data_IF_476999528545
#
_entry.id   IF_476999528545
#
_cell.length_a   1.000
_cell.length_b   1.000
_cell.length_c   1.000
_cell.angle_alpha   90.00
_cell.angle_beta   90.00
_cell.angle_gamma   90.00
#
_symmetry.space_group_name_H-M   'P 1'
#
loop_
_entity.id
_entity.type
_entity.pdbx_description
1 polymer ?
#
# COMPACT_ATOMS: atom_id res chain seq x y z
N UNK A 1 -15.35 -8.03 7.61
CA UNK A 1 -14.10 -7.10 8.04
C UNK A 1 -14.67 -5.98 7.73
N UNK A 2 -13.74 -5.38 8.70
CA UNK A 2 -14.19 -3.32 8.51
C UNK A 2 -12.58 -3.17 7.68
N UNK A 3 -12.52 -2.70 6.89
CA UNK A 3 -11.64 -2.06 5.58
C UNK A 3 -11.68 -0.74 5.92
N UNK A 4 -10.26 0.30 5.82
CA UNK A 4 -9.99 1.07 5.82
C UNK A 4 -10.59 2.36 4.72
N UNK A 5 -11.25 1.89 3.73
CA UNK A 5 -12.69 2.74 2.80
C UNK A 5 -13.66 2.44 3.33
N UNK A 6 -14.34 1.24 3.96
CA UNK A 6 -15.66 1.65 4.70
C UNK A 6 -15.19 2.11 6.05
N UNK A 7 -14.34 2.52 6.82
CA UNK A 7 -13.93 3.23 8.00
C UNK A 7 -14.15 4.68 7.65
N UNK A 8 -13.65 5.03 6.18
CA UNK A 8 -14.03 6.08 5.84
C UNK A 8 -15.00 6.70 5.04
N UNK A 9 -15.73 5.88 4.93
CA UNK A 9 -16.89 6.30 4.13
C UNK A 9 -17.71 7.33 4.87
N UNK A 10 -18.15 7.08 6.04
CA UNK A 10 -18.95 8.59 6.84
C UNK A 10 -18.35 9.52 6.63
N UNK A 11 -16.92 9.77 6.04
CA UNK A 11 -16.77 11.08 6.46
C UNK A 11 -16.18 11.72 4.72
N UNK A 12 -16.76 10.91 3.99
CA UNK A 12 -16.81 11.17 2.38
C UNK A 12 -18.16 11.62 1.61
N UNK A 13 -18.10 12.71 0.81
CA UNK A 13 -19.16 12.95 0.16
C UNK A 13 -19.66 11.76 -0.54
N UNK A 14 -19.30 10.86 -1.10
CA UNK A 14 -20.00 9.83 -2.00
C UNK A 14 -18.28 8.76 -2.38
N UNK A 15 -18.61 7.37 -2.99
CA UNK A 15 -17.40 6.83 -3.40
C UNK A 15 -16.79 7.02 -4.72
N UNK A 16 -17.78 7.69 -5.38
CA UNK A 16 -16.77 8.09 -7.03
C UNK A 16 -15.29 8.98 -6.13
N UNK A 17 -15.19 9.66 -5.43
CA UNK A 17 -14.06 9.87 -5.08
C UNK A 17 -12.82 8.99 -5.00
N UNK A 18 -13.42 7.80 -4.74
CA UNK A 18 -11.60 6.66 -5.37
C UNK A 18 -12.27 6.03 -6.29
N UNK A 19 -12.70 6.25 -7.09
CA UNK A 19 -13.38 5.42 -8.69
C UNK A 19 -11.77 5.77 -9.67
N UNK A 20 -11.07 6.60 -9.56
CA UNK A 20 -9.66 6.95 -10.62
C UNK A 20 -10.65 6.71 -12.11
N UNK A 21 -10.84 7.81 -12.37
CA UNK A 21 -11.58 7.89 -13.62
C UNK A 21 -10.51 7.78 -14.45
N UNK A 22 -10.77 7.26 -15.60
CA UNK A 22 -10.17 6.69 -16.60
C UNK A 22 -9.11 5.33 -16.51
N UNK A 23 -9.34 5.07 -15.37
CA UNK A 23 -8.33 3.70 -15.14
C UNK A 23 -9.06 2.30 -15.86
N UNK A 24 -8.18 1.61 -15.73
CA UNK A 24 -8.86 -0.13 -16.04
C UNK A 24 -9.31 0.04 -14.36
N UNK A 25 -10.55 -0.78 -14.76
CA UNK A 25 -11.32 -1.37 -13.76
C UNK A 25 -10.89 -3.03 -13.61
N UNK A 26 -10.90 -3.53 -12.82
CA UNK A 26 -10.81 -5.07 -13.02
C UNK A 26 -11.28 -5.55 -11.21
N UNK A 27 -11.63 -6.36 -11.48
CA UNK A 27 -12.69 -7.43 -10.59
C UNK A 27 -11.75 -9.07 -10.05
N UNK A 28 -11.74 -9.29 -9.36
CA UNK A 28 -11.42 -10.36 -8.70
C UNK A 28 -12.24 -11.77 -9.20
N UNK A 29 -12.13 -12.56 -9.77
CA UNK A 29 -12.94 -13.60 -10.27
C UNK A 29 -13.90 -14.20 -8.90
N UNK A 30 -12.72 -14.33 -8.03
CA UNK A 30 -13.28 -14.93 -6.95
C UNK A 30 -14.31 -14.38 -5.91
N UNK A 31 -14.58 -12.88 -6.56
CA UNK A 31 -16.36 -12.05 -5.99
C UNK A 31 -17.21 -12.01 -6.92
N UNK A 32 -17.13 -13.20 -7.84
CA UNK A 32 -18.39 -13.31 -8.51
C UNK A 32 -19.51 -13.45 -8.17
N UNK A 33 -19.48 -14.44 -7.03
CA UNK A 33 -20.73 -15.01 -6.34
C UNK A 33 -21.31 -13.59 -5.78
N UNK A 34 -20.42 -12.61 -4.96
CA UNK A 34 -20.82 -11.92 -4.12
C UNK A 34 -21.23 -10.57 -5.37
N UNK A 35 -21.48 -10.43 -6.65
CA UNK A 35 -21.89 -10.46 -7.33
C UNK A 35 -22.90 -10.13 -8.40
N UNK A 36 -23.29 -11.86 -7.91
CA UNK A 36 -24.04 -12.48 -9.07
C UNK A 36 -25.60 -11.92 -8.87
N UNK A 37 -26.15 -11.18 -7.62
CA UNK A 37 -27.57 -11.30 -7.69
C UNK A 37 -27.88 -9.47 -8.42
N UNK A 38 -28.88 -9.57 -9.17
CA UNK A 38 -29.84 -8.30 -10.13
C UNK A 38 -29.78 -7.41 -8.98
N UNK A 39 -30.41 -7.71 -7.53
CA UNK A 39 -30.49 -6.42 -7.02
C UNK A 39 -29.31 -5.67 -5.88
N UNK A 40 -27.92 -6.03 -6.52
CA UNK A 40 -27.43 -5.72 -6.07
C UNK A 40 -26.65 -4.26 -6.49
N UNK A 41 -26.25 -3.34 -5.79
CA UNK A 41 -25.77 -1.71 -6.31
C UNK A 41 -24.40 -2.25 -6.99
N UNK A 42 -24.17 -1.95 -8.13
CA UNK A 42 -22.62 -2.03 -8.90
C UNK A 42 -21.54 -1.62 -7.57
N UNK A 43 -20.91 -1.89 -7.52
CA UNK A 43 -19.79 -2.40 -6.42
C UNK A 43 -18.98 -1.24 -6.85
N UNK A 44 -18.75 0.11 -5.90
CA UNK A 44 -17.83 1.23 -5.77
C UNK A 44 -16.36 0.99 -6.51
N UNK A 45 -15.58 1.45 -6.89
CA UNK A 45 -14.75 1.29 -7.83
C UNK A 45 -13.31 1.67 -6.69
N UNK A 46 -12.13 1.62 -6.33
CA UNK A 46 -11.04 2.33 -5.61
C UNK A 46 -9.62 1.61 -6.15
N UNK A 47 -8.75 3.08 -6.56
CA UNK A 47 -7.93 3.18 -7.21
C UNK A 47 -6.68 3.60 -5.81
N UNK A 48 -7.15 4.11 -4.85
CA UNK A 48 -6.24 4.50 -3.67
C UNK A 48 -5.99 2.72 -3.12
N UNK A 49 -5.04 3.20 -2.43
CA UNK A 49 -4.69 2.11 -1.22
C UNK A 49 -3.61 2.94 -0.14
N UNK A 50 -4.42 2.05 1.62
CA UNK A 50 -3.90 2.85 2.36
C UNK A 50 -2.24 2.05 2.61
N UNK A 51 -1.39 2.75 3.45
CA UNK A 51 -0.56 1.92 3.98
C UNK A 51 -0.50 1.47 5.71
N UNK A 52 -0.72 0.16 4.96
CA UNK A 52 -1.59 -0.90 5.89
C UNK A 52 0.20 -0.81 7.36
N UNK A 53 1.27 -0.34 6.97
CA UNK A 53 2.08 -0.34 8.55
C UNK A 53 1.58 1.07 9.40
N UNK A 54 0.54 1.69 8.91
CA UNK A 54 0.25 2.56 9.56
C UNK A 54 -0.82 2.25 10.69
N UNK A 55 -1.74 0.79 10.26
CA UNK A 55 -2.44 0.22 11.28
C UNK A 55 -2.27 0.40 12.52
N UNK A 56 -2.60 0.74 13.98
CA UNK A 56 -2.99 1.04 14.74
C UNK A 56 -2.02 2.16 15.07
N UNK A 57 -1.59 3.10 14.12
CA UNK A 57 -0.52 4.01 14.55
C UNK A 57 -1.30 5.54 14.88
N UNK A 58 -0.72 6.32 15.33
CA UNK A 58 -1.35 7.57 15.52
C UNK A 58 -0.42 8.46 15.22
N UNK A 59 -0.93 9.27 14.68
CA UNK A 59 0.10 10.64 13.71
C UNK A 59 1.71 10.71 14.57
N UNK A 60 1.33 11.06 15.86
CA UNK A 60 2.09 11.28 16.83
C UNK A 60 3.25 10.27 16.84
N UNK A 61 3.29 8.93 15.98
CA UNK A 61 4.14 8.03 16.60
C UNK A 61 5.00 8.09 14.73
N UNK A 62 4.81 8.87 13.94
CA UNK A 62 5.20 8.80 12.98
C UNK A 62 6.39 9.88 12.71
N UNK A 63 7.70 9.62 12.80
CA UNK A 63 8.70 10.49 12.75
C UNK A 63 8.85 11.29 11.45
N UNK A 64 8.49 11.05 10.35
CA UNK A 64 8.53 12.70 9.70
C UNK A 64 6.96 12.23 8.84
N UNK A 65 6.06 12.51 9.34
CA UNK A 65 4.50 12.75 8.81
C UNK A 65 4.46 13.47 7.52
N UNK A 66 5.23 14.56 7.31
CA UNK A 66 5.05 15.15 5.98
C UNK A 66 5.86 14.61 4.59
N UNK A 67 6.47 13.53 4.96
CA UNK A 67 7.14 11.99 4.28
C UNK A 67 6.43 11.18 3.98
N UNK A 68 6.05 10.85 5.16
CA UNK A 68 5.24 9.33 5.26
C UNK A 68 3.81 9.41 3.96
N UNK A 69 3.51 8.24 3.09
CA UNK A 69 2.53 8.27 2.61
C UNK A 69 1.49 7.81 3.36
N UNK A 70 0.33 8.00 3.62
CA UNK A 70 -0.86 7.59 4.01
C UNK A 70 -1.73 6.99 2.43
N UNK A 71 -2.29 7.63 1.89
CA UNK A 71 -3.10 7.20 0.45
C UNK A 71 -2.24 6.96 -0.20
N UNK A 72 -1.95 6.30 -1.53
CA UNK A 72 -1.50 6.86 -2.83
C UNK A 72 -2.30 5.31 -3.93
N UNK A 73 -1.99 5.68 -4.95
CA UNK A 73 -2.44 4.89 -5.60
C UNK A 73 -1.33 3.57 -6.21
N UNK A 74 -1.70 2.85 -5.27
CA UNK A 74 -1.01 1.32 -4.89
C UNK A 74 -1.54 -0.11 -5.67
N UNK A 75 -2.37 0.76 -6.75
CA UNK A 75 -2.75 -0.38 -7.71
C UNK A 75 -2.40 -0.18 -8.74
N UNK A 76 -1.80 1.19 -9.44
CA UNK A 76 -1.43 1.41 -10.46
C UNK A 76 -2.24 2.73 -10.97
N UNK A 77 -2.55 2.71 -12.43
CA UNK A 77 -3.52 2.76 -13.25
C UNK A 77 -4.51 2.10 -13.64
N UNK A 78 -4.90 1.37 -12.43
CA UNK A 78 -6.04 0.72 -12.33
C UNK A 78 -6.77 0.82 -10.94
N UNK A 79 -8.13 0.47 -11.39
CA UNK A 79 -9.17 0.49 -10.03
C UNK A 79 -9.80 -0.85 -9.68
N UNK A 80 -9.79 -1.07 -8.67
CA UNK A 80 -10.28 -2.84 -7.79
C UNK A 80 -12.19 -2.09 -7.48
N UNK A 81 -12.45 -2.79 -8.37
CA UNK A 81 -13.83 -3.30 -8.37
C UNK A 81 -14.24 -4.20 -6.74
N UNK A 82 -14.99 -3.49 -5.78
CA UNK A 82 -15.74 -3.78 -4.61
C UNK A 82 -14.94 -4.27 -3.77
N UNK A 83 -13.43 -4.05 -3.88
CA UNK A 83 -12.55 -3.99 -2.97
C UNK A 83 -11.40 -3.29 -2.32
N UNK A 84 -11.04 -2.65 -1.55
CA UNK A 84 -10.31 -2.02 -0.92
C UNK A 84 -8.91 -3.15 -0.30
N UNK A 85 -7.55 -2.35 -0.91
CA UNK A 85 -6.19 -3.32 -0.31
C UNK A 85 -5.46 -2.04 0.54
N UNK A 86 -5.19 -2.76 1.53
CA UNK A 86 -4.06 -1.47 2.01
C UNK A 86 -2.58 -2.42 1.44
N UNK A 87 -1.71 -1.18 0.80
CA UNK A 87 -0.47 -1.83 0.22
C UNK A 87 0.75 -0.41 0.79
N UNK A 88 1.69 -1.09 1.26
CA UNK A 88 1.81 -2.09 1.41
C UNK A 88 1.00 -2.54 2.55
N UNK A 89 0.61 -4.11 3.40
CA UNK A 89 -0.29 -4.34 4.70
C UNK A 89 1.01 -4.18 5.24
N UNK A 90 1.21 -4.25 6.43
CA UNK A 90 1.09 -5.22 7.81
C UNK A 90 1.07 -6.71 8.02
N UNK A 91 2.34 -7.69 8.00
CA UNK A 91 2.15 -9.13 8.37
C UNK A 91 1.86 -9.71 9.51
N UNK A 92 0.11 -9.82 9.44
CA UNK A 92 -0.31 -9.94 10.44
C UNK A 92 -0.73 -11.76 10.72
N UNK A 93 0.00 -12.75 10.15
CA UNK A 93 -0.53 -14.15 9.60
C UNK A 93 -0.26 -14.70 10.70
N UNK A 94 -0.91 -14.53 12.07
CA UNK A 94 -0.31 -15.78 13.38
C UNK A 94 -1.00 -16.88 13.17
N UNK A 95 -0.58 -17.80 13.79
CA UNK A 95 -0.83 -19.52 13.46
C UNK A 95 -1.50 -20.21 14.65
N UNK A 96 -1.78 -19.10 15.39
CA UNK A 96 -2.08 -19.77 16.69
C UNK A 96 -3.81 -18.65 17.34
N UNK A 97 -4.56 -19.25 17.73
CA UNK A 97 -5.79 -19.20 18.52
C UNK A 97 -5.89 -17.75 18.42
N UNK A 98 -6.76 -16.58 17.83
CA UNK A 98 -6.87 -15.84 17.68
C UNK A 98 -7.41 -15.14 19.40
N UNK A 99 -7.05 -14.18 19.84
CA UNK A 99 -7.25 -13.47 20.46
C UNK A 99 -6.49 -12.02 21.53
N UNK A 100 -5.24 -12.01 21.33
CA UNK A 100 -4.67 -11.05 22.15
C UNK A 100 -3.41 -10.34 21.78
N UNK A 101 -3.02 -11.01 20.27
CA UNK A 101 -1.60 -10.17 20.22
C UNK A 101 -1.73 -8.78 19.28
N UNK A 102 -2.00 -7.88 19.51
CA UNK A 102 -2.30 -6.43 18.66
C UNK A 102 -0.57 -6.41 17.39
N UNK A 103 -1.16 -7.14 16.33
CA UNK A 103 -0.80 -6.47 15.30
C UNK A 103 -0.30 -5.17 14.74
N UNK A 104 0.82 -4.77 15.29
CA UNK A 104 1.13 -3.43 15.48
C UNK A 104 2.56 -2.97 14.59
N UNK A 105 2.84 -1.99 13.73
CA UNK A 105 3.99 -2.20 13.45
C UNK A 105 5.34 -2.34 14.56
N UNK A 106 6.41 -2.74 14.56
CA UNK A 106 7.61 -2.97 15.09
C UNK A 106 8.95 -2.62 14.52
N UNK A 107 9.41 -1.75 14.70
CA UNK A 107 10.56 -0.90 13.82
C UNK A 107 11.97 -2.30 13.87
N UNK A 108 11.92 -3.30 14.66
CA UNK A 108 12.88 -3.58 15.10
C UNK A 108 12.80 -5.60 15.44
N UNK A 109 11.35 -5.65 15.18
CA UNK A 109 10.89 -7.37 15.30
C UNK A 109 9.64 -7.27 14.49
N UNK A 110 9.54 -8.87 14.51
CA UNK A 110 8.17 -8.69 13.14
C UNK A 110 6.34 -8.26 13.82
N UNK A 111 5.93 -7.92 13.51
CA UNK A 111 4.30 -7.24 14.03
C UNK A 111 3.88 -8.14 15.24
N UNK A 112 4.32 -9.33 15.28
CA UNK A 112 3.56 -10.05 16.41
C UNK A 112 5.02 -11.04 17.03
N UNK A 113 4.90 -11.50 18.06
CA UNK A 113 6.10 -12.63 18.84
C UNK A 113 6.18 -13.90 17.61
N UNK A 114 7.22 -13.99 16.89
CA UNK A 114 6.47 -15.55 16.20
C UNK A 114 6.81 -15.13 14.81
N UNK A 115 6.46 -13.78 14.50
CA UNK A 115 5.84 -13.18 13.21
C UNK A 115 7.11 -13.62 12.36
N UNK A 116 6.84 -13.40 10.46
CA UNK A 116 7.82 -13.49 9.36
C UNK A 116 8.65 -12.30 9.85
N UNK A 117 9.80 -12.30 9.37
CA UNK A 117 11.03 -11.66 9.05
C UNK A 117 10.86 -10.49 8.06
N UNK A 118 9.57 -11.08 7.34
CA UNK A 118 9.26 -9.76 5.89
C UNK A 118 7.79 -9.63 7.10
N UNK A 119 8.16 -8.04 7.98
CA UNK A 119 6.69 -7.87 8.60
C UNK A 119 5.74 -7.18 7.52
N UNK A 120 5.92 -7.47 6.18
CA UNK A 120 4.91 -6.72 5.59
C UNK A 120 4.75 -7.42 4.35
N UNK A 121 3.84 -7.02 3.77
CA UNK A 121 3.23 -8.15 2.45
C UNK A 121 3.09 -6.65 0.95
N UNK A 122 3.55 -7.23 0.06
CA UNK A 122 2.95 -5.92 -1.19
C UNK A 122 2.33 -7.20 -2.00
N UNK A 123 0.73 -6.22 -2.40
CA UNK A 123 0.12 -6.36 -3.16
C UNK A 123 0.07 -5.99 -4.42
N UNK A 124 0.60 -6.25 -5.74
CA UNK A 124 0.20 -5.49 -6.97
C UNK A 124 -0.08 -6.93 -7.87
N UNK A 125 -1.48 -6.36 -8.84
CA UNK A 125 -1.88 -7.46 -9.47
C UNK A 125 -1.60 -7.11 -10.97
N UNK A 126 -1.72 -8.48 -11.84
CA UNK A 126 -0.96 -8.47 -13.07
C UNK A 126 -1.35 -7.27 -14.01
N UNK A 127 -0.55 -6.47 -14.76
CA UNK A 127 -0.39 -6.17 -15.69
C UNK A 127 -1.24 -4.27 -15.78
N UNK A 128 -0.81 -3.52 -14.14
CA UNK A 128 -0.91 -2.63 -13.90
C UNK A 128 0.34 -1.97 -14.22
N UNK A 129 0.30 -0.83 -14.56
CA UNK A 129 1.32 0.13 -14.78
C UNK A 129 1.48 1.43 -13.71
N UNK A 130 2.74 1.51 -12.98
CA UNK A 130 2.94 2.14 -11.59
C UNK A 130 2.49 3.70 -11.97
N UNK A 131 2.61 4.13 -13.13
CA UNK A 131 2.47 5.48 -13.51
C UNK A 131 1.39 5.78 -13.60
N UNK A 132 0.63 6.65 -12.47
CA UNK A 132 -0.67 7.19 -12.53
C UNK A 132 -1.09 8.26 -13.31
N UNK A 133 -0.47 9.75 -13.55
CA UNK A 133 -0.53 10.55 -14.41
C UNK A 133 1.07 11.09 -14.35
N UNK A 134 1.07 10.79 -15.65
CA UNK A 134 2.64 10.94 -16.28
C UNK A 134 3.36 10.19 -16.00
N UNK A 135 4.42 10.29 -15.09
CA UNK A 135 5.44 9.80 -14.87
C UNK A 135 5.55 9.56 -13.18
N UNK A 136 4.26 9.84 -12.57
CA UNK A 136 4.06 9.55 -11.20
C UNK A 136 2.50 9.16 -10.45
N UNK A 137 2.79 9.84 -9.47
CA UNK A 137 1.22 9.29 -8.88
C UNK A 137 1.15 10.52 -7.56
N UNK A 138 -0.36 11.13 -7.13
CA UNK A 138 -0.64 11.74 -6.14
C UNK A 138 -1.02 10.65 -4.68
N UNK A 139 -0.57 11.61 -3.77
CA UNK A 139 -0.58 10.45 -2.37
C UNK A 139 -0.71 11.56 -1.41
N UNK A 140 -1.74 11.16 -0.22
CA UNK A 140 -1.54 12.08 0.98
C UNK A 140 -0.77 11.63 2.08
N UNK A 141 -0.21 12.42 2.77
CA UNK A 141 0.77 11.97 3.79
C UNK A 141 -0.03 12.32 5.08
N UNK A 142 0.95 11.60 5.97
CA UNK A 142 0.12 11.13 7.22
C UNK A 142 -0.37 12.76 7.82
N UNK A 143 0.48 14.07 7.68
CA UNK A 143 0.00 14.94 7.87
C UNK A 143 -1.06 15.81 6.88
N UNK A 144 -1.65 15.08 6.56
CA UNK A 144 -2.54 15.39 5.69
C UNK A 144 -2.69 16.09 4.47
N UNK A 145 -1.42 16.61 4.42
CA UNK A 145 -0.94 17.37 2.85
C UNK A 145 -1.22 16.66 2.29
N UNK A 146 -1.50 16.99 0.60
CA UNK A 146 -1.46 16.26 -0.88
C UNK A 146 -0.21 16.52 -1.33
N UNK A 147 0.69 15.39 -2.21
CA UNK A 147 1.61 15.60 -2.99
C UNK A 147 1.69 15.11 -3.89
N UNK A 148 2.24 15.07 -5.36
CA UNK A 148 2.41 14.27 -6.16
C UNK A 148 4.29 13.67 -5.97
N UNK A 149 4.41 12.51 -6.11
CA UNK A 149 5.50 12.15 -6.11
C UNK A 149 5.91 11.39 -7.76
N UNK A 150 6.79 11.34 -8.54
CA UNK A 150 7.74 10.79 -9.20
C UNK A 150 7.82 9.40 -9.17
N UNK A 151 6.91 7.91 -9.87
CA UNK A 151 7.40 6.78 -9.33
C UNK A 151 8.98 6.80 -10.47
N UNK A 152 9.79 6.07 -10.27
CA UNK A 152 11.11 5.35 -10.70
C UNK A 152 11.01 5.38 -12.36
N UNK A 153 12.13 5.11 -12.60
CA UNK A 153 12.07 5.35 -14.36
C UNK A 153 11.97 3.55 -14.20
N UNK A 154 11.20 3.85 -16.06
CA UNK A 154 10.93 2.60 -16.73
C UNK A 154 12.42 1.66 -17.18
N UNK A 155 12.38 0.64 -17.26
CA UNK A 155 13.18 -0.79 -17.66
C UNK A 155 14.53 -0.84 -16.86
N UNK A 156 14.78 -0.14 -15.18
CA UNK A 156 15.43 -0.42 -14.53
C UNK A 156 14.76 -1.77 -13.96
N UNK A 157 15.46 -2.50 -14.06
CA UNK A 157 15.80 -4.45 -13.57
C UNK A 157 17.13 -5.06 -13.07
N UNK A 158 17.23 -5.91 -12.15
CA UNK A 158 18.27 -6.41 -11.69
C UNK A 158 19.50 -6.93 -12.44
N UNK A 159 20.53 -7.01 -12.00
CA UNK A 159 20.39 -6.30 -10.90
C UNK A 159 20.86 -4.70 -10.52
N UNK A 160 20.72 -3.92 -11.12
CA UNK A 160 20.86 -2.54 -11.51
C UNK A 160 19.10 -2.04 -10.76
N UNK A 161 19.24 -1.58 -9.89
CA UNK A 161 17.79 -1.53 -9.22
C UNK A 161 17.81 0.23 -8.74
N UNK A 162 16.69 0.82 -8.21
CA UNK A 162 16.29 2.37 -8.27
C UNK A 162 16.97 2.19 -7.28
N UNK A 163 17.84 3.66 -6.85
CA UNK A 163 18.60 3.64 -5.45
C UNK A 163 18.19 4.32 -4.85
N UNK A 164 16.82 5.11 -5.19
CA UNK A 164 16.39 6.03 -4.37
C UNK A 164 15.21 5.45 -3.45
N UNK A 165 15.47 5.00 -2.94
CA UNK A 165 14.81 4.20 -1.51
C UNK A 165 13.62 4.95 -0.47
N UNK A 166 13.62 6.08 -1.05
CA UNK A 166 12.66 7.50 -0.45
C UNK A 166 11.43 8.03 -1.17
N UNK A 167 12.41 7.87 -2.52
CA UNK A 167 11.56 8.97 -3.39
C UNK A 167 10.67 8.12 -3.94
N UNK A 168 10.73 6.94 -4.26
CA UNK A 168 10.10 5.57 -5.24
C UNK A 168 9.59 4.38 -4.31
N UNK A 169 8.86 3.63 -4.01
CA UNK A 169 8.37 2.39 -3.30
C UNK A 169 8.76 1.51 -4.06
N UNK A 170 9.15 1.23 -6.05
CA UNK A 170 9.26 0.13 -6.34
C UNK A 170 11.12 0.18 -6.51
N UNK A 171 11.74 -0.91 -6.36
CA UNK A 171 13.21 -1.29 -6.57
C UNK A 171 13.22 -1.44 -8.25
N UNK A 172 12.41 -1.74 -8.56
CA UNK A 172 12.70 -2.04 -10.21
C UNK A 172 11.25 -2.32 -11.02
N UNK A 173 11.26 -1.90 -12.06
CA UNK A 173 10.06 -1.20 -12.88
C UNK A 173 10.37 -2.08 -13.89
N UNK A 174 9.77 -2.85 -14.97
CA UNK A 174 9.76 -3.38 -16.31
C UNK A 174 9.53 -2.28 -17.26
N UNK A 175 10.10 -2.71 -18.61
CA UNK A 175 10.06 -2.00 -19.76
C UNK A 175 8.68 -0.98 -20.02
N UNK A 176 7.56 -1.77 -19.49
CA UNK A 176 5.52 -2.02 -19.90
C UNK A 176 5.55 -0.67 -18.60
N UNK A 177 6.06 -0.88 -17.68
CA UNK A 177 5.88 0.17 -16.65
C UNK A 177 5.23 -0.82 -15.32
N UNK A 178 4.96 -1.92 -15.02
CA UNK A 178 4.69 -3.20 -14.28
C UNK A 178 6.01 -2.68 -13.20
N UNK A 179 5.57 -3.01 -11.99
CA UNK A 179 6.66 -2.69 -10.84
C UNK A 179 7.18 -4.28 -10.76
N UNK A 180 8.17 -4.90 -10.37
CA UNK A 180 8.31 -5.74 -9.78
C UNK A 180 8.66 -6.45 -8.78
N UNK A 181 9.38 -5.59 -8.03
CA UNK A 181 9.89 -5.94 -6.74
C UNK A 181 9.66 -4.37 -6.09
N UNK A 182 9.55 -4.02 -4.71
CA UNK A 182 9.29 -3.06 -3.62
C UNK A 182 9.94 -3.14 -2.62
N UNK A 183 10.72 -1.94 -2.24
CA UNK A 183 12.07 -2.32 -1.56
C UNK A 183 11.60 -2.49 -0.15
N UNK A 184 12.34 -3.59 -0.03
CA UNK A 184 11.84 -3.90 1.69
C UNK A 184 13.73 -3.26 2.32
N UNK A 185 13.26 -2.26 3.92
CA UNK A 185 14.53 -2.19 4.53
C UNK A 185 14.28 -2.58 5.65
N UNK A 186 15.92 -3.10 6.42
CA UNK A 186 15.66 -3.67 7.60
C UNK A 186 16.75 -2.36 8.64
N UNK A 187 16.49 -2.24 9.39
CA UNK A 187 17.23 -1.28 10.19
C UNK A 187 18.44 -1.87 11.20
N UNK A 188 19.81 -1.26 11.40
CA UNK A 188 20.71 -1.93 12.51
C UNK A 188 20.00 -2.68 13.15
N UNK A 189 20.81 -4.14 13.53
CA UNK A 189 19.93 -4.79 14.47
C UNK A 189 18.66 -5.18 14.62
N UNK A 190 17.61 -4.90 13.80
CA UNK A 190 16.03 -5.77 13.48
C UNK A 190 16.06 -7.18 12.66
N UNK A 191 15.56 -7.26 13.80
CA UNK A 191 15.05 -8.98 12.84
C UNK A 191 14.29 -9.18 11.92
N UNK A 192 13.21 -8.20 11.67
CA UNK A 192 11.95 -7.51 10.57
C UNK A 192 12.37 -6.71 9.65
N UNK A 193 12.45 -6.92 8.64
CA UNK A 193 12.16 -5.86 7.07
C UNK A 193 10.82 -5.53 6.90
N UNK A 194 11.03 -4.03 6.49
CA UNK A 194 9.60 -3.28 6.12
C UNK A 194 9.65 -2.59 5.03
N UNK A 195 8.50 -2.22 4.13
CA UNK A 195 8.82 -1.40 3.23
C UNK A 195 9.39 -0.24 3.06
N UNK A 196 10.71 0.14 2.39
CA UNK A 196 11.49 1.65 2.91
C UNK A 196 10.40 2.36 2.76
N UNK A 197 9.86 2.72 2.00
CA UNK A 197 9.05 4.47 1.60
C UNK A 197 7.66 4.11 2.31
N UNK A 198 7.58 3.37 3.19
CA UNK A 198 6.39 3.39 3.65
C UNK A 198 6.35 3.32 5.18
N UNK A 199 7.57 2.92 5.37
CA UNK A 199 7.86 2.37 7.52
C UNK A 199 7.63 3.81 7.95
N UNK A 200 6.79 3.86 9.34
CA UNK A 200 6.69 5.29 10.10
C UNK A 200 7.87 6.10 10.62
N UNK A 201 9.01 5.20 10.24
CA UNK A 201 10.70 5.05 11.13
C UNK A 201 11.59 5.71 10.14
N UNK A 202 10.52 6.54 8.59
CA UNK A 202 12.16 6.40 8.14
C UNK A 202 13.30 7.26 8.25
N UNK A 203 13.52 8.01 9.18
CA UNK A 203 14.44 8.69 9.95
C UNK A 203 15.22 7.80 10.31
N UNK A 204 15.19 6.66 10.63
CA UNK A 204 16.24 5.80 11.11
C UNK A 204 17.02 4.66 10.29
N UNK A 205 16.81 4.65 8.71
CA UNK A 205 16.82 4.39 7.30
C UNK A 205 18.46 5.07 6.95
N UNK A 206 19.08 5.97 8.12
CA UNK A 206 19.83 6.86 7.47
C UNK A 206 21.40 5.96 8.08
#
# INVERSE_FOLDING_TARGET
QTYWANSMQPYMKNWDILDGTGFTKVRSTADAADFAGAMRRAPATQHFTYNGLLHTLSTSEVALPSKLVMFWSGNGNRGREGRAISNPNLRCDFAGSVGDIPCRFNPTAPPYSGGSSSGWAWFWGTGGQCWVYGNGTNSSRTDTSAKFFRVGPKGVLAPEYIRDYYGTPFANIDAQGNPLTMWGCTISGATASYSCFFRPDQDLLR
#
